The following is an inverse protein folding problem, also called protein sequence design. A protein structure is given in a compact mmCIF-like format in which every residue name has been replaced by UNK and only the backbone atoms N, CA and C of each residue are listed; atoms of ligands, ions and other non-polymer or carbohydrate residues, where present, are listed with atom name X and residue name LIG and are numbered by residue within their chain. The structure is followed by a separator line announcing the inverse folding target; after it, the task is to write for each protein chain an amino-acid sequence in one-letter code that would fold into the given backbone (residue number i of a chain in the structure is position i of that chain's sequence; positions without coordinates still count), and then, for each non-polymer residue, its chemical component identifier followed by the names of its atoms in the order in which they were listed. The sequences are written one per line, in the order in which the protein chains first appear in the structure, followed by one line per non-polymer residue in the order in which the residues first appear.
data_IF_831296475148
#
_entry.id   IF_831296475148
#
_cell.length_a   1.000
_cell.length_b   1.000
_cell.length_c   1.000
_cell.angle_alpha   90.00
_cell.angle_beta   90.00
_cell.angle_gamma   90.00
#
_symmetry.space_group_name_H-M   'P 1'
#
loop_
_entity.id
_entity.type
_entity.pdbx_description
1 polymer ?
#
# COMPACT_ATOMS: atom_id res chain seq x y z
N UNK A 1 -7.38 21.24 -8.97
CA UNK A 1 -8.77 19.93 -8.73
C UNK A 1 -8.04 18.86 -7.55
N UNK A 2 -9.32 18.47 -6.97
CA UNK A 2 -8.39 17.73 -5.74
C UNK A 2 -7.91 16.03 -6.30
N UNK A 3 -6.68 15.88 -5.19
CA UNK A 3 -6.11 14.86 -6.05
C UNK A 3 -6.69 13.70 -5.23
N UNK A 4 -7.07 12.57 -5.60
CA UNK A 4 -7.53 11.02 -5.02
C UNK A 4 -6.34 10.13 -4.88
N UNK A 5 -6.53 9.32 -3.72
CA UNK A 5 -6.23 8.62 -3.22
C UNK A 5 -6.15 6.87 -3.21
N UNK A 6 -4.98 6.30 -2.92
CA UNK A 6 -5.57 4.69 -3.26
C UNK A 6 -4.24 4.15 -2.05
N UNK A 7 -4.79 3.70 -1.16
CA UNK A 7 -3.97 3.41 -0.01
C UNK A 7 -4.66 1.93 0.58
N UNK A 8 -3.09 1.17 0.50
CA UNK A 8 -3.26 0.18 1.35
C UNK A 8 -2.55 0.23 2.85
N UNK A 9 -2.83 -0.62 3.88
CA UNK A 9 -2.31 -0.76 5.38
C UNK A 9 -2.50 0.61 6.41
N UNK A 10 -4.52 1.09 5.65
CA UNK A 10 -4.80 2.13 6.85
C UNK A 10 -5.19 2.17 7.97
N UNK A 11 -4.92 0.93 8.62
CA UNK A 11 -5.23 0.48 9.93
C UNK A 11 -3.72 0.45 10.84
N UNK A 12 -2.60 0.55 10.10
CA UNK A 12 -0.76 0.58 10.54
C UNK A 12 -1.08 1.41 11.43
N UNK A 13 0.72 2.01 11.86
CA UNK A 13 0.96 2.85 12.33
C UNK A 13 0.68 4.15 11.34
N UNK A 14 1.73 4.03 10.30
CA UNK A 14 2.27 4.69 9.36
C UNK A 14 1.04 4.90 8.58
N UNK A 15 0.05 3.88 8.17
CA UNK A 15 -1.21 4.27 7.56
C UNK A 15 -2.23 5.26 8.14
N UNK A 16 -2.46 4.71 9.10
CA UNK A 16 -3.37 5.92 10.04
C UNK A 16 -2.97 7.42 10.31
N UNK A 17 -1.97 7.78 10.46
CA UNK A 17 -1.63 8.93 10.16
C UNK A 17 -1.18 9.59 8.72
N UNK A 18 -0.86 8.80 7.86
CA UNK A 18 -1.20 9.38 6.22
C UNK A 18 -2.51 9.88 6.37
N UNK A 19 -3.46 9.08 6.23
CA UNK A 19 -5.20 9.33 6.32
C UNK A 19 -5.10 10.63 6.86
N UNK A 20 -4.95 10.77 8.35
CA UNK A 20 -5.28 11.59 9.19
C UNK A 20 -4.67 13.09 8.81
N UNK A 21 -3.56 12.86 7.87
CA UNK A 21 -2.79 13.99 7.25
C UNK A 21 -3.64 14.31 5.95
N UNK A 22 -3.63 13.73 5.36
CA UNK A 22 -4.27 14.07 4.15
C UNK A 22 -6.09 14.20 4.30
N UNK A 23 -6.62 13.99 5.09
CA UNK A 23 -8.26 14.30 5.88
C UNK A 23 -7.28 16.36 6.43
N UNK A 24 -6.98 16.49 6.80
CA UNK A 24 -6.82 18.09 6.96
C UNK A 24 -6.40 18.61 6.07
N UNK A 25 -6.35 17.77 4.48
CA UNK A 25 -5.74 19.06 3.67
C UNK A 25 -7.47 19.27 2.98
N UNK A 26 -7.32 20.58 2.53
CA UNK A 26 -8.66 20.56 1.77
C UNK A 26 -8.52 20.25 0.01
N UNK A 27 -7.03 19.78 -0.20
CA UNK A 27 -6.88 19.62 -1.56
C UNK A 27 -7.20 18.12 -1.63
N UNK A 28 -7.63 17.58 -0.70
CA UNK A 28 -7.48 15.97 -0.82
C UNK A 28 -8.74 15.96 -1.44
N UNK A 29 -8.81 14.97 -2.84
CA UNK A 29 -10.54 14.27 -2.60
C UNK A 29 -10.31 12.50 -2.36
N UNK A 30 -11.28 11.95 -2.97
CA UNK A 30 -11.45 10.95 -2.58
C UNK A 30 -10.25 9.73 -1.88
N UNK A 31 -10.50 9.06 -0.85
CA UNK A 31 -8.89 8.37 -0.67
C UNK A 31 -9.69 6.96 -0.63
N UNK A 32 -9.52 5.69 -1.13
CA UNK A 32 -9.88 4.45 -1.36
C UNK A 32 -9.01 3.84 -0.33
N UNK A 33 -9.55 3.11 0.25
CA UNK A 33 -8.69 2.51 1.62
C UNK A 33 -9.07 1.08 1.05
N UNK A 34 -8.19 -0.09 0.86
CA UNK A 34 -8.21 -1.22 0.61
C UNK A 34 -7.66 -2.25 1.43
N UNK A 35 -8.52 -2.81 2.01
CA UNK A 35 -8.26 -3.90 3.35
C UNK A 35 -9.27 -5.33 3.88
N UNK A 36 -8.82 -5.51 4.50
CA UNK A 36 -9.65 -6.35 5.11
C UNK A 36 -10.81 -6.00 5.95
N UNK A 37 -10.67 -5.29 6.70
CA UNK A 37 -10.87 -3.75 7.67
C UNK A 37 -11.38 -2.76 7.32
N UNK A 38 -12.23 -2.28 7.48
CA UNK A 38 -12.87 -0.63 7.33
C UNK A 38 -12.26 0.11 8.13
N UNK A 39 -11.77 0.94 7.76
CA UNK A 39 -12.01 2.30 8.50
C UNK A 39 -12.76 3.24 9.23
N UNK A 40 -13.45 3.45 10.54
CA UNK A 40 -14.33 4.07 10.76
C UNK A 40 -13.58 6.08 10.51
N UNK A 41 -14.77 6.48 9.45
CA UNK A 41 -14.21 7.75 9.72
C UNK A 41 -15.39 8.94 9.12
N UNK A 42 -16.10 9.79 9.93
CA UNK A 42 -16.84 10.12 9.46
C UNK A 42 -17.16 10.84 8.07
N UNK A 43 -15.75 11.28 7.37
CA UNK A 43 -15.19 12.05 6.32
C UNK A 43 -15.81 11.19 5.19
N UNK A 44 -16.80 11.96 4.34
CA UNK A 44 -17.22 11.31 3.24
C UNK A 44 -16.42 11.14 1.98
N UNK A 45 -15.34 11.59 2.44
CA UNK A 45 -14.07 11.68 1.57
C UNK A 45 -13.77 9.92 1.37
N UNK A 46 -13.71 9.26 2.53
CA UNK A 46 -12.97 7.92 2.86
C UNK A 46 -13.82 6.77 2.09
N UNK A 47 -13.36 6.24 1.22
CA UNK A 47 -13.81 4.93 0.65
C UNK A 47 -13.57 3.52 1.12
N UNK A 48 -14.13 2.99 1.88
CA UNK A 48 -13.45 1.80 2.30
C UNK A 48 -13.94 0.49 1.03
N UNK A 49 -12.57 -0.15 0.93
CA UNK A 49 -13.00 -1.16 -0.56
C UNK A 49 -12.44 -2.12 0.71
N UNK A 50 -13.54 -3.20 0.75
CA UNK A 50 -13.01 -4.89 1.73
C UNK A 50 -12.05 -5.71 0.05
N UNK A 51 -10.70 -6.04 0.85
CA UNK A 51 -10.03 -6.49 -0.34
C UNK A 51 -9.40 -7.29 0.50
N UNK A 52 -8.79 -8.40 0.02
CA UNK A 52 -7.98 -9.86 0.40
C UNK A 52 -6.69 -9.56 0.15
N UNK A 53 -6.50 -9.18 -0.89
CA UNK A 53 -5.56 -8.89 -1.61
C UNK A 53 -4.77 -9.82 -2.84
N UNK A 54 -6.31 -10.77 -3.01
CA UNK A 54 -6.65 -11.85 -4.18
C UNK A 54 -7.54 -11.51 -5.22
N UNK A 55 -7.02 -11.72 -6.58
CA UNK A 55 -8.47 -11.14 -7.56
C UNK A 55 -8.09 -9.90 -8.03
N UNK A 56 -9.31 -9.27 -8.32
CA UNK A 56 -9.15 -8.00 -8.51
C UNK A 56 -10.45 -7.70 -7.20
N UNK A 57 -10.06 -5.55 -7.03
CA UNK A 57 -11.13 -5.16 -5.57
C UNK A 57 -12.21 -5.00 -6.62
N UNK A 58 -13.22 -4.50 -6.07
CA UNK A 58 -14.68 -4.31 -6.57
C UNK A 58 -14.87 -2.84 -6.13
N UNK A 59 -15.22 -1.95 -7.17
CA UNK A 59 -15.16 -0.60 -6.92
C UNK A 59 -16.59 -0.18 -7.54
N UNK A 60 -17.52 0.39 -7.06
CA UNK A 60 -18.53 0.98 -7.07
C UNK A 60 -18.46 2.77 -7.95
N UNK A 61 -17.04 2.71 -7.47
CA UNK A 61 -16.75 3.75 -8.70
C UNK A 61 -15.83 3.93 -8.50
N UNK A 62 -14.88 4.01 -9.30
CA UNK A 62 -13.13 3.51 -9.39
C UNK A 62 -11.99 5.23 -9.41
N UNK A 63 -11.42 5.01 -8.52
CA UNK A 63 -10.13 6.10 -8.46
C UNK A 63 -9.83 6.81 -10.06
N UNK A 64 -9.96 7.88 -10.08
CA UNK A 64 -8.93 8.28 -11.70
C UNK A 64 -7.67 8.88 -10.96
N UNK A 65 -6.57 8.09 -12.05
CA UNK A 65 -5.19 8.46 -11.84
C UNK A 65 -4.78 8.34 -10.53
N UNK A 66 -4.95 7.97 -9.09
CA UNK A 66 -4.97 8.59 -8.14
C UNK A 66 -3.20 8.10 -7.84
N UNK A 67 -2.53 8.89 -6.54
CA UNK A 67 -1.39 8.41 -5.97
C UNK A 67 -2.04 7.39 -5.13
N UNK A 68 -0.57 6.31 -5.48
CA UNK A 68 -1.30 5.16 -4.17
C UNK A 68 -0.45 5.28 -3.14
N UNK A 69 -0.26 4.80 -2.15
CA UNK A 69 0.49 4.39 -0.78
C UNK A 69 0.53 3.17 -0.30
N UNK A 70 1.69 2.46 0.03
CA UNK A 70 1.61 1.13 0.65
C UNK A 70 1.93 1.16 1.96
N UNK A 71 1.46 1.39 2.78
CA UNK A 71 1.82 0.92 4.18
C UNK A 71 1.87 -0.57 5.02
N UNK A 72 1.57 -1.48 4.02
CA UNK A 72 1.30 -3.15 4.32
C UNK A 72 2.80 -3.19 4.87
N UNK A 73 2.46 -4.02 6.16
CA UNK A 73 3.67 -4.63 6.87
C UNK A 73 3.47 -5.44 8.11
N UNK A 74 3.98 -6.00 8.14
CA UNK A 74 3.50 -7.08 9.18
C UNK A 74 5.64 -7.50 10.21
N UNK A 75 5.80 -7.95 10.62
CA UNK A 75 6.53 -8.92 11.61
C UNK A 75 6.53 -10.62 11.03
N UNK A 76 7.27 -11.23 11.22
CA UNK A 76 7.69 -12.77 11.63
C UNK A 76 6.80 -13.13 12.63
N UNK A 77 7.13 -12.50 14.07
CA UNK A 77 6.22 -13.01 14.88
C UNK A 77 4.77 -12.93 14.96
N UNK A 78 4.56 -11.14 14.34
CA UNK A 78 2.95 -11.10 14.29
C UNK A 78 1.86 -12.25 12.89
N UNK A 79 2.79 -12.22 12.31
CA UNK A 79 2.31 -12.96 11.09
C UNK A 79 2.80 -14.25 11.51
N UNK A 80 3.44 -15.14 12.28
CA UNK A 80 3.48 -16.40 12.58
C UNK A 80 4.33 -17.26 12.01
N UNK A 81 4.96 -17.03 10.61
CA UNK A 81 5.63 -18.11 9.94
C UNK A 81 6.42 -17.12 9.06
N UNK A 82 7.41 -17.30 8.41
CA UNK A 82 8.14 -16.77 7.47
C UNK A 82 7.11 -16.72 6.23
N UNK A 83 6.60 -17.80 5.80
CA UNK A 83 5.73 -17.98 4.66
C UNK A 83 4.48 -16.66 4.76
N UNK A 84 3.52 -16.73 6.13
CA UNK A 84 2.72 -15.94 6.70
C UNK A 84 3.62 -14.00 6.22
N UNK A 85 4.95 -14.06 6.69
CA UNK A 85 5.39 -13.02 6.37
C UNK A 85 5.55 -12.01 5.22
N UNK A 86 6.11 -13.34 4.14
CA UNK A 86 6.43 -13.01 2.61
C UNK A 86 5.23 -12.39 1.85
N UNK A 87 4.11 -13.51 2.29
CA UNK A 87 2.88 -12.99 2.11
C UNK A 87 2.40 -11.79 2.25
N UNK A 88 1.96 -11.14 3.44
CA UNK A 88 1.63 -9.89 3.30
C UNK A 88 2.66 -8.65 2.72
N UNK A 89 4.44 -8.78 3.36
CA UNK A 89 5.45 -7.88 2.89
C UNK A 89 5.24 -8.05 1.29
N UNK A 90 5.65 -9.30 0.66
CA UNK A 90 5.60 -9.69 -0.95
C UNK A 90 4.24 -9.15 -1.62
N UNK A 91 3.47 -10.78 -1.48
CA UNK A 91 2.59 -10.56 -2.38
C UNK A 91 1.47 -9.84 -2.25
N UNK A 92 1.10 -9.36 -1.07
CA UNK A 92 0.17 -8.25 -1.15
C UNK A 92 0.38 -7.16 -1.75
N UNK A 93 2.04 -7.06 -1.16
CA UNK A 93 2.38 -5.35 -1.84
C UNK A 93 2.57 -5.44 -3.53
N UNK A 94 2.84 -6.52 -4.11
CA UNK A 94 2.90 -6.62 -5.47
C UNK A 94 1.52 -6.43 -6.14
N UNK A 95 0.65 -7.22 -5.69
CA UNK A 95 -0.87 -7.10 -5.87
C UNK A 95 -1.68 -5.62 -5.54
N UNK A 96 -0.73 -5.19 -4.70
CA UNK A 96 -1.87 -3.78 -4.66
C UNK A 96 -1.10 -2.71 -5.61
N UNK A 97 0.21 -3.03 -6.10
CA UNK A 97 1.38 -2.08 -7.38
C UNK A 97 0.18 -2.58 -8.40
N UNK A 98 0.19 -3.61 -8.44
CA UNK A 98 -0.62 -4.51 -10.08
C UNK A 98 -2.31 -3.56 -10.13
N UNK A 99 -2.66 -3.67 -8.86
CA UNK A 99 -4.30 -2.85 -8.88
C UNK A 99 -4.03 -1.40 -8.57
N UNK A 100 -2.83 -0.72 -8.32
CA UNK A 100 -2.46 0.93 -8.57
C UNK A 100 -2.45 1.14 -10.08
N UNK A 101 -1.34 0.41 -10.69
CA UNK A 101 -1.31 0.23 -12.20
C UNK A 101 -2.55 0.39 -12.83
N UNK A 102 -3.55 -0.82 -12.62
CA UNK A 102 -4.92 -0.72 -13.59
C UNK A 102 -5.09 0.15 -13.37
N UNK A 103 -4.71 1.06 -12.58
CA UNK A 103 -6.51 2.37 -12.62
C UNK A 103 -5.69 3.61 -12.68
N UNK A 104 -4.49 3.23 -12.98
CA UNK A 104 -3.77 4.55 -13.68
C UNK A 104 -3.04 5.06 -12.62
N UNK A 105 -2.65 4.94 -11.85
CA UNK A 105 -1.99 5.65 -10.67
C UNK A 105 -0.84 6.29 -11.06
N UNK A 106 -0.23 7.75 -10.93
CA UNK A 106 0.33 8.16 -11.35
C UNK A 106 1.82 8.42 -10.62
N UNK A 107 1.49 7.64 -9.30
CA UNK A 107 2.77 7.49 -8.54
C UNK A 107 2.56 6.52 -7.37
N UNK A 108 3.63 5.47 -7.23
CA UNK A 108 3.30 4.42 -6.04
C UNK A 108 4.53 5.13 -5.01
N UNK A 109 3.80 5.00 -3.51
CA UNK A 109 4.69 5.30 -2.63
C UNK A 109 4.75 3.98 -1.73
N UNK A 110 6.03 3.43 -1.08
CA UNK A 110 6.21 1.75 -0.64
C UNK A 110 6.72 2.60 0.65
N UNK A 111 6.36 1.85 1.73
CA UNK A 111 6.59 2.04 2.67
C UNK A 111 7.86 -0.03 3.00
N UNK A 112 9.18 0.33 3.42
CA UNK A 112 10.18 -0.63 3.19
C UNK A 112 10.69 -0.72 4.97
N UNK A 113 11.84 -0.90 4.42
CA UNK A 113 12.87 -1.17 5.70
C UNK A 113 13.88 -0.71 5.46
N UNK A 114 14.61 0.11 6.57
CA UNK A 114 16.32 0.35 6.81
C UNK A 114 17.03 -0.97 6.70
N UNK A 115 17.81 -1.08 5.73
CA UNK A 115 18.31 -2.35 5.78
C UNK A 115 17.87 -3.04 4.43
N UNK A 116 17.13 -3.30 3.86
CA UNK A 116 16.08 -3.74 2.22
C UNK A 116 17.02 -3.97 1.83
N UNK A 117 17.37 -5.19 1.71
CA UNK A 117 18.72 -5.49 0.64
C UNK A 117 18.05 -7.29 0.25
N UNK A 118 17.82 -7.06 -1.40
CA UNK A 118 17.89 -8.70 -1.98
C UNK A 118 18.85 -9.95 -1.85
N UNK A 119 19.94 -9.29 -1.45
CA UNK A 119 20.82 -10.29 -1.00
C UNK A 119 21.45 -10.44 0.20
N UNK A 120 20.58 -9.80 1.31
CA UNK A 120 20.50 -10.10 2.80
C UNK A 120 20.56 -11.33 2.97
N UNK A 121 21.75 -11.96 4.18
CA UNK A 121 21.34 -13.03 4.94
C UNK A 121 20.09 -12.96 5.54
N UNK A 122 19.64 -11.93 6.32
CA UNK A 122 18.41 -11.87 7.41
C UNK A 122 17.44 -11.47 6.61
N UNK A 123 16.38 -12.88 6.55
CA UNK A 123 15.37 -12.99 5.77
C UNK A 123 14.55 -12.14 5.68
N UNK A 124 14.03 -10.99 6.84
CA UNK A 124 13.27 -10.16 6.54
C UNK A 124 14.13 -8.93 5.77
N UNK A 125 15.09 -8.22 6.10
CA UNK A 125 15.82 -7.90 4.94
C UNK A 125 15.55 -8.29 3.72
N UNK A 126 15.63 -9.18 3.47
CA UNK A 126 15.60 -10.18 2.01
C UNK A 126 14.34 -9.73 1.55
N UNK A 127 13.70 -9.96 2.42
CA UNK A 127 11.99 -10.05 1.57
C UNK A 127 11.62 -8.41 0.89
N UNK A 128 11.98 -7.42 2.41
CA UNK A 128 11.77 -6.40 1.44
C UNK A 128 12.96 -5.95 0.34
N UNK A 129 14.18 -5.97 0.32
CA UNK A 129 14.82 -6.04 -0.94
C UNK A 129 14.27 -6.45 -2.27
N UNK A 130 14.12 -7.60 -2.15
CA UNK A 130 12.82 -8.53 -3.25
C UNK A 130 11.77 -7.44 -3.80
N UNK A 131 11.08 -7.19 -2.67
CA UNK A 131 9.94 -6.43 -3.21
C UNK A 131 10.17 -5.12 -3.44
N UNK A 132 11.11 -4.94 -3.29
CA UNK A 132 11.90 -3.56 -4.13
C UNK A 132 11.84 -3.64 -5.47
N UNK A 133 12.67 -4.61 -5.57
CA UNK A 133 13.32 -5.12 -7.06
C UNK A 133 12.25 -5.04 -7.67
N UNK A 134 11.04 -6.07 -7.65
CA UNK A 134 9.93 -6.49 -7.78
C UNK A 134 9.34 -5.42 -8.47
N UNK A 135 9.13 -4.34 -7.39
CA UNK A 135 8.25 -3.11 -7.77
C UNK A 135 8.98 -2.47 -8.44
N UNK A 136 10.36 -2.05 -8.67
CA UNK A 136 10.88 -1.39 -10.33
C UNK A 136 10.53 -2.11 -11.48
N UNK A 137 9.89 -2.95 -11.56
CA UNK A 137 9.78 -3.66 -12.97
C UNK A 137 8.17 -3.62 -13.32
N UNK A 138 7.24 -3.45 -12.03
CA UNK A 138 5.85 -3.08 -12.64
C UNK A 138 4.93 -2.02 -13.31
N UNK A 139 6.35 -1.11 -13.47
CA UNK A 139 5.85 -0.20 -14.52
C UNK A 139 5.30 0.80 -14.41
N UNK A 140 5.34 1.30 -13.19
CA UNK A 140 4.45 2.51 -12.53
C UNK A 140 5.03 4.11 -13.40
N UNK A 141 4.35 5.22 -13.31
CA UNK A 141 5.24 6.34 -13.82
C UNK A 141 6.06 6.82 -12.77
N UNK A 142 6.23 6.71 -11.46
CA UNK A 142 6.52 7.14 -10.57
C UNK A 142 6.89 6.09 -9.15
N UNK A 143 8.10 5.65 -8.92
CA UNK A 143 8.51 4.61 -7.55
C UNK A 143 8.90 5.32 -6.48
N UNK A 144 8.70 5.48 -5.36
CA UNK A 144 9.23 6.42 -4.54
C UNK A 144 8.87 5.08 -3.32
N UNK A 145 9.87 4.94 -2.76
CA UNK A 145 10.33 3.66 -1.42
C UNK A 145 10.95 4.66 -0.61
N UNK A 146 10.23 4.26 0.72
CA UNK A 146 10.65 4.64 1.84
C UNK A 146 11.58 3.49 3.30
N UNK A 147 12.39 3.97 3.26
CA UNK A 147 13.72 2.93 4.29
C UNK A 147 13.20 3.51 5.70
N UNK A 148 12.46 3.94 6.84
CA UNK A 148 12.70 3.92 7.91
C UNK A 148 13.75 3.38 8.64
#
# INVERSE_FOLDING_TARGET
MAKEYLIAGATGLVGSELVSQLLASAETGNIWLLGRRAVEAADQRVKNISYDFQGEPKFAAKPKSPVAFCTLGTTIKQAGSQEAFRRVDYDFVLRFAEVAKALGATSLHVVTAHGAAKNSMIFYNRVKGEIEETLSHVGLPALHIYRP
#
